data_IF_256001492819
#
_entry.id   IF_256001492819
#
_cell.length_a   1.000
_cell.length_b   1.000
_cell.length_c   1.000
_cell.angle_alpha   90.00
_cell.angle_beta   90.00
_cell.angle_gamma   90.00
#
_symmetry.space_group_name_H-M   'P 1'
#
loop_
_entity.id
_entity.type
_entity.pdbx_description
1 polymer ?
#
# COMPACT_ATOMS: atom_id res chain seq x y z
N UNK A 1 -3.98 20.57 2.87
CA UNK A 1 -3.03 20.17 2.63
C UNK A 1 -3.52 18.71 1.67
N UNK A 2 -3.68 19.21 0.31
CA UNK A 2 -4.53 18.21 -0.69
C UNK A 2 -3.54 17.19 -1.12
N UNK A 3 -3.62 15.99 -0.51
CA UNK A 3 -2.92 14.46 -1.14
C UNK A 3 -3.60 13.49 -1.90
N UNK A 4 -3.36 13.60 -3.48
CA UNK A 4 -3.37 12.85 -4.06
C UNK A 4 -3.11 11.18 -3.96
N UNK A 5 -3.93 10.53 -3.69
CA UNK A 5 -3.62 9.30 -3.14
C UNK A 5 -4.01 7.76 -3.91
N UNK A 6 -2.70 7.36 -4.40
CA UNK A 6 -2.67 6.08 -5.32
C UNK A 6 -2.20 4.65 -5.13
N UNK A 7 -2.52 3.82 -5.23
CA UNK A 7 -2.04 2.84 -4.36
C UNK A 7 -2.51 1.19 -4.95
N UNK A 8 -2.10 -0.17 -4.76
CA UNK A 8 -1.83 -0.85 -5.68
C UNK A 8 -2.81 -2.24 -4.68
N UNK A 9 -4.37 -2.43 -4.74
CA UNK A 9 -4.68 -3.22 -3.55
C UNK A 9 -5.99 -3.04 -3.91
N UNK A 10 -6.79 -3.85 -3.41
CA UNK A 10 -8.87 -4.05 -3.44
C UNK A 10 -8.98 -2.83 -2.84
N UNK A 11 -10.27 -2.86 -3.53
CA UNK A 11 -11.30 -1.43 -2.97
C UNK A 11 -11.59 -1.54 -1.90
N UNK A 12 -11.62 -2.61 -0.71
CA UNK A 12 -11.93 -2.62 0.38
C UNK A 12 -10.93 -2.48 1.27
N UNK A 13 -9.67 -2.96 1.13
CA UNK A 13 -8.35 -2.38 1.94
C UNK A 13 -7.77 -1.30 1.76
N UNK A 14 -8.67 -0.59 0.88
CA UNK A 14 -8.10 1.00 0.84
C UNK A 14 -9.20 2.44 1.55
N UNK A 15 -10.48 1.72 1.91
CA UNK A 15 -11.24 2.30 2.35
C UNK A 15 -10.40 2.63 4.28
N UNK A 16 -10.04 1.13 4.41
CA UNK A 16 -9.45 1.45 5.68
C UNK A 16 -8.26 2.02 5.94
N UNK A 17 -7.22 2.17 4.84
CA UNK A 17 -6.09 3.38 4.81
C UNK A 17 -6.58 4.32 4.32
N UNK A 18 -7.29 4.48 3.67
CA UNK A 18 -7.55 6.14 3.90
C UNK A 18 -8.10 6.46 4.89
N UNK A 19 -9.22 5.84 5.66
CA UNK A 19 -9.07 6.91 7.14
C UNK A 19 -8.20 6.30 8.19
N UNK A 20 -7.61 5.27 8.28
CA UNK A 20 -5.96 5.38 8.75
C UNK A 20 -5.14 6.89 8.98
N UNK A 21 -4.81 7.18 7.25
CA UNK A 21 -3.84 8.39 6.96
C UNK A 21 -4.89 9.20 7.54
N UNK A 22 -6.52 9.31 7.29
CA UNK A 22 -7.09 10.73 7.54
C UNK A 22 -7.37 10.99 8.76
N UNK A 23 -7.17 9.58 10.10
CA UNK A 23 -7.24 10.03 11.44
C UNK A 23 -6.22 10.43 11.80
N UNK A 24 -4.52 9.92 11.37
CA UNK A 24 -3.61 9.97 11.91
C UNK A 24 -3.12 11.89 11.24
N UNK A 25 -3.20 11.83 9.99
CA UNK A 25 -2.60 13.46 9.32
C UNK A 25 -4.32 14.31 9.42
N UNK A 26 -4.69 14.73 10.46
CA UNK A 26 -6.03 15.31 10.36
C UNK A 26 -5.94 16.81 9.83
N UNK A 27 -5.04 17.06 9.23
CA UNK A 27 -4.70 18.50 8.63
C UNK A 27 -4.60 18.33 7.34
N UNK A 28 -4.14 17.03 6.71
CA UNK A 28 -4.12 16.76 5.12
C UNK A 28 -5.53 15.77 4.46
N UNK A 29 -5.89 16.53 3.34
CA UNK A 29 -7.35 15.79 2.63
C UNK A 29 -6.52 14.17 1.66
N UNK A 30 -7.11 13.26 1.72
CA UNK A 30 -6.89 12.26 0.86
C UNK A 30 -7.58 12.52 0.04
N UNK A 31 -7.38 12.28 -0.89
CA UNK A 31 -7.92 12.59 -2.19
C UNK A 31 -7.40 11.30 -3.24
N UNK A 32 -8.02 9.97 -3.37
CA UNK A 32 -7.96 8.97 -3.58
C UNK A 32 -8.41 8.98 -5.13
N UNK A 33 -7.54 8.93 -6.39
CA UNK A 33 -7.15 9.08 -7.50
C UNK A 33 -7.68 7.75 -8.30
N UNK A 34 -7.15 6.66 -8.01
CA UNK A 34 -7.25 5.09 -8.81
C UNK A 34 -8.70 5.07 -9.20
N UNK A 35 -9.34 4.62 -10.52
CA UNK A 35 -10.32 3.64 -10.36
C UNK A 35 -9.76 2.50 -10.01
N UNK A 36 -11.24 1.49 -9.71
CA UNK A 36 -11.10 0.11 -9.26
C UNK A 36 -10.56 -0.68 -10.19
N UNK A 37 -9.06 -1.24 -9.67
CA UNK A 37 -8.50 -2.22 -10.14
C UNK A 37 -9.20 -3.83 -9.62
N UNK A 38 -10.17 -4.45 -10.51
CA UNK A 38 -10.71 -5.62 -10.51
C UNK A 38 -9.44 -6.74 -10.30
N UNK A 39 -8.73 -6.92 -9.51
CA UNK A 39 -7.95 -7.95 -9.86
C UNK A 39 -8.64 -9.29 -10.31
N UNK A 40 -7.95 -9.39 -11.43
CA UNK A 40 -8.29 -11.07 -12.00
C UNK A 40 -8.89 -12.57 -11.32
N UNK A 41 -9.49 -12.96 -10.96
CA UNK A 41 -9.72 -14.23 -10.21
C UNK A 41 -8.60 -15.26 -10.80
N UNK A 42 -7.10 -15.45 -10.56
CA UNK A 42 -6.25 -16.41 -11.08
C UNK A 42 -6.58 -17.80 -10.43
N UNK A 43 -6.99 -18.49 -11.63
CA UNK A 43 -6.40 -20.47 -11.69
C UNK A 43 -5.57 -20.03 -12.21
N UNK A 44 -4.30 -21.09 -11.66
CA UNK A 44 -2.80 -20.69 -12.37
C UNK A 44 -3.09 -21.36 -13.71
N UNK A 45 -2.58 -21.36 -14.61
CA UNK A 45 -1.99 -21.71 -15.97
C UNK A 45 -0.83 -21.66 -16.43
N UNK A 46 -0.01 -22.84 -16.52
CA UNK A 46 1.63 -22.95 -17.05
C UNK A 46 1.82 -22.27 -18.22
N UNK A 47 3.44 -22.72 -17.97
CA UNK A 47 4.07 -22.13 -19.49
C UNK A 47 4.09 -21.09 -19.96
N UNK A 48 4.92 -19.84 -19.33
CA UNK A 48 5.07 -18.37 -19.89
C UNK A 48 6.97 -18.17 -19.15
N UNK A 49 7.83 -18.21 -20.48
CA UNK A 49 9.17 -17.62 -20.26
C UNK A 49 9.20 -16.67 -19.50
N UNK A 50 10.19 -16.27 -18.49
CA UNK A 50 10.63 -15.94 -17.53
C UNK A 50 10.55 -14.20 -17.45
N UNK A 51 9.23 -13.37 -17.07
CA UNK A 51 10.17 -12.13 -16.87
C UNK A 51 8.64 -11.04 -16.17
N UNK A 52 9.10 -10.58 -15.13
CA UNK A 52 7.83 -9.85 -14.45
C UNK A 52 6.33 -9.96 -13.61
N UNK A 53 6.97 -9.69 -12.24
CA UNK A 53 6.03 -9.70 -11.14
C UNK A 53 4.59 -7.91 -11.83
N UNK A 54 3.47 -8.36 -12.42
CA UNK A 54 3.00 -7.32 -13.18
C UNK A 54 2.09 -6.13 -12.15
N UNK A 55 2.50 -6.39 -10.69
CA UNK A 55 2.44 -5.73 -9.74
C UNK A 55 3.27 -4.09 -9.89
N UNK A 56 3.16 -3.57 -9.60
CA UNK A 56 4.10 -2.15 -9.69
C UNK A 56 3.55 -1.22 -11.34
N UNK A 57 3.80 -2.44 -12.05
CA UNK A 57 3.74 -1.64 -13.69
C UNK A 57 2.49 -1.14 -13.98
N UNK A 58 1.19 -2.59 -13.21
CA UNK A 58 -0.13 -1.78 -13.64
C UNK A 58 -0.42 -0.50 -13.09
N UNK A 59 0.04 -0.67 -11.72
CA UNK A 59 -0.17 0.67 -10.77
C UNK A 59 0.51 2.14 -11.50
N UNK A 60 1.93 2.24 -11.78
CA UNK A 60 2.16 2.50 -12.70
C UNK A 60 1.85 3.37 -14.23
N UNK A 61 1.42 2.53 -14.31
CA UNK A 61 0.49 3.14 -15.78
C UNK A 61 -0.66 3.50 -15.80
N UNK A 62 -1.76 2.92 -14.62
CA UNK A 62 -3.02 3.90 -13.98
C UNK A 62 -2.40 4.84 -13.42
N UNK A 63 -1.46 5.10 -12.91
CA UNK A 63 -1.31 6.18 -12.35
C UNK A 63 -0.92 7.48 -13.79
N UNK A 64 -0.21 6.71 -14.51
CA UNK A 64 -0.30 7.96 -15.78
C UNK A 64 -1.05 8.19 -16.64
N UNK A 65 -2.33 7.15 -16.75
CA UNK A 65 -3.88 6.93 -16.87
C UNK A 65 -4.17 8.49 -16.26
N UNK A 66 -4.63 8.09 -14.63
CA UNK A 66 -5.15 9.42 -14.13
C UNK A 66 -4.58 10.40 -14.41
N UNK A 67 -3.28 10.37 -14.20
CA UNK A 67 -2.97 11.73 -14.01
C UNK A 67 -3.21 13.08 -15.47
N UNK A 68 -3.19 12.03 -17.22
CA UNK A 68 -3.61 12.30 -17.67
C UNK A 68 -5.08 13.50 -17.72
N UNK A 69 -6.19 12.21 -17.09
CA UNK A 69 -7.23 12.38 -17.02
C UNK A 69 -7.70 13.79 -15.63
N UNK A 70 -6.80 13.55 -14.58
CA UNK A 70 -6.90 14.40 -13.73
C UNK A 70 -6.40 16.12 -14.04
N UNK A 71 -5.28 16.30 -15.16
CA UNK A 71 -4.88 17.48 -15.78
C UNK A 71 -5.62 17.77 -17.30
N UNK A 72 -6.91 16.99 -17.74
CA UNK A 72 -7.13 17.74 -18.49
C UNK A 72 -8.35 18.61 -18.24
N UNK A 73 -8.10 19.94 -19.02
CA UNK A 73 -8.32 21.29 -19.24
C UNK A 73 -10.15 21.05 -18.38
N UNK A 74 -11.08 20.21 -18.49
CA UNK A 74 -12.19 20.42 -17.60
C UNK A 74 -11.94 20.29 -16.15
N UNK A 75 -11.39 19.23 -16.03
CA UNK A 75 -10.91 18.77 -14.37
C UNK A 75 -10.08 20.07 -13.64
N UNK A 76 -8.86 20.54 -14.55
CA UNK A 76 -7.93 21.05 -14.03
C UNK A 76 -8.53 22.61 -13.40
N UNK A 77 -9.57 23.87 -14.53
CA UNK A 77 -10.17 24.64 -14.76
C UNK A 77 -11.26 24.76 -13.14
N UNK A 78 -11.48 23.29 -12.94
CA UNK A 78 -12.82 23.35 -11.70
C UNK A 78 -11.74 23.35 -10.34
N UNK A 79 -10.48 22.63 -10.45
CA UNK A 79 -9.74 22.43 -9.31
C UNK A 79 -8.98 23.72 -9.08
N UNK A 80 -8.63 24.56 -10.15
CA UNK A 80 -7.67 25.73 -9.82
C UNK A 80 -8.66 26.34 -9.51
N UNK A 81 -10.24 26.80 -9.70
CA UNK A 81 -10.80 27.33 -9.06
C UNK A 81 -11.19 27.33 -7.85
N UNK A 82 -11.14 25.84 -7.46
CA UNK A 82 -11.95 25.34 -6.48
C UNK A 82 -10.51 25.36 -5.14
N UNK A 83 -9.41 25.88 -5.28
CA UNK A 83 -7.82 25.47 -4.76
C UNK A 83 -8.09 23.91 -4.42
N UNK A 84 -8.62 22.69 -5.39
CA UNK A 84 -8.00 21.55 -4.91
C UNK A 84 -7.00 20.74 -5.25
N UNK A 85 -6.09 21.54 -6.02
CA UNK A 85 -4.90 21.10 -6.21
C UNK A 85 -4.20 20.17 -5.48
N UNK A 86 -3.16 19.22 -5.68
CA UNK A 86 -2.79 18.47 -4.71
C UNK A 86 -1.50 19.23 -4.15
N UNK A 87 -0.66 19.13 -2.80
CA UNK A 87 0.41 19.59 -2.56
C UNK A 87 1.42 18.24 -2.80
N UNK A 88 0.76 16.86 -2.43
CA UNK A 88 1.93 15.94 -3.06
C UNK A 88 0.60 15.13 -3.52
N UNK A 89 1.47 13.98 -3.90
CA UNK A 89 1.34 12.40 -4.49
C UNK A 89 1.83 11.65 -4.06
N UNK A 90 1.08 11.02 -3.19
CA UNK A 90 1.31 9.66 -2.71
C UNK A 90 1.02 8.39 -3.06
N UNK A 91 1.89 7.64 -3.67
CA UNK A 91 2.16 6.12 -3.93
C UNK A 91 2.18 5.01 -2.60
N UNK A 92 1.42 3.99 -3.09
CA UNK A 92 1.36 3.38 -1.84
C UNK A 92 1.28 1.23 -2.58
N UNK A 93 2.16 0.72 -2.75
CA UNK A 93 2.30 -0.43 -3.53
C UNK A 93 3.16 -1.49 -2.32
N UNK A 94 2.25 -2.53 -2.92
CA UNK A 94 3.30 -3.90 -2.48
C UNK A 94 4.41 -4.22 -2.73
N UNK A 95 5.50 -4.44 -1.69
CA UNK A 95 6.86 -4.27 -2.27
C UNK A 95 7.18 -6.10 -2.38
N UNK A 96 6.13 -6.93 -2.34
CA UNK A 96 6.51 -8.11 -2.46
C UNK A 96 7.64 -9.04 -2.74
N UNK A 97 8.73 -8.95 -1.79
CA UNK A 97 10.06 -9.87 -1.84
C UNK A 97 10.88 -9.40 -2.74
N UNK A 98 10.48 -8.59 -3.64
CA UNK A 98 11.01 -8.21 -5.03
C UNK A 98 13.08 -8.25 -4.97
N UNK A 99 13.40 -8.62 -5.76
CA UNK A 99 15.04 -8.28 -6.07
C UNK A 99 15.61 -7.62 -6.29
N UNK A 100 16.83 -7.13 -6.35
CA UNK A 100 17.68 -6.15 -7.45
C UNK A 100 19.06 -7.08 -6.73
N UNK A 101 20.03 -7.25 -8.21
CA UNK A 101 21.33 -7.85 -8.44
C UNK A 101 20.87 -9.34 -7.40
N UNK A 102 20.33 -10.09 -6.77
CA UNK A 102 20.01 -11.39 -6.05
C UNK A 102 19.54 -10.84 -5.06
N UNK A 103 19.30 -9.89 -4.15
CA UNK A 103 19.43 -9.65 -2.99
C UNK A 103 18.11 -9.43 -2.60
N UNK A 104 17.31 -9.47 -1.73
CA UNK A 104 15.61 -8.88 -1.19
C UNK A 104 15.35 -7.95 -1.15
N UNK A 105 15.23 -6.55 -1.37
CA UNK A 105 14.83 -5.53 -1.37
C UNK A 105 13.92 -4.63 0.07
N UNK A 106 14.16 -5.59 1.37
CA UNK A 106 13.31 -5.41 2.21
C UNK A 106 14.43 -4.89 3.45
N UNK A 107 15.25 -4.26 2.99
CA UNK A 107 16.21 -3.04 4.42
C UNK A 107 16.34 -1.87 2.83
N UNK A 108 15.46 -0.46 3.65
CA UNK A 108 15.67 0.80 3.40
C UNK A 108 16.75 0.94 3.00
N UNK A 109 18.00 0.92 3.67
CA UNK A 109 19.70 0.99 2.60
C UNK A 109 19.82 0.19 1.62
N UNK A 110 19.79 -0.70 1.70
CA UNK A 110 19.70 -1.65 0.30
C UNK A 110 20.00 -0.87 -0.73
N UNK A 111 20.99 -1.13 -1.83
CA UNK A 111 20.87 -0.25 -3.16
C UNK A 111 19.49 -0.94 -3.89
N UNK A 112 18.69 -2.19 -3.78
CA UNK A 112 17.98 -2.36 -4.76
C UNK A 112 16.46 -1.65 -4.18
N UNK A 113 16.61 -1.26 -2.94
CA UNK A 113 15.26 -1.00 -2.52
C UNK A 113 15.05 0.31 -2.84
N UNK A 114 16.14 1.17 -2.33
CA UNK A 114 16.55 2.52 -3.14
C UNK A 114 16.53 2.63 -4.29
N UNK A 115 17.05 1.93 -5.40
CA UNK A 115 16.86 2.03 -7.01
C UNK A 115 15.23 1.71 -7.44
N UNK A 116 14.23 0.63 -6.78
CA UNK A 116 12.82 0.89 -6.72
C UNK A 116 12.56 1.99 -6.47
N UNK A 117 12.47 2.43 -5.49
CA UNK A 117 11.57 3.87 -4.98
C UNK A 117 12.06 4.69 -5.92
N UNK A 118 13.18 4.75 -6.37
CA UNK A 118 14.03 6.09 -7.46
C UNK A 118 13.15 5.53 -8.86
N UNK A 119 13.05 4.53 -8.96
CA UNK A 119 12.35 4.03 -10.54
C UNK A 119 10.90 4.69 -10.48
N UNK A 120 10.15 4.40 -9.67
CA UNK A 120 8.59 4.89 -9.07
C UNK A 120 8.40 6.30 -9.05
N UNK A 121 9.44 7.10 -8.39
CA UNK A 121 9.37 8.81 -8.24
C UNK A 121 9.56 9.03 -9.44
N UNK A 122 11.25 8.32 -10.73
CA UNK A 122 10.96 8.73 -11.85
C UNK A 122 10.16 8.57 -12.77
N UNK A 123 9.36 7.12 -12.76
CA UNK A 123 7.93 7.24 -13.57
C UNK A 123 6.90 8.66 -13.33
N UNK A 124 6.73 8.43 -11.71
CA UNK A 124 5.37 9.67 -12.07
C UNK A 124 6.15 10.75 -12.42
N UNK A 125 7.18 11.13 -11.99
CA UNK A 125 7.32 12.76 -12.47
C UNK A 125 7.58 12.45 -14.07
N UNK A 126 7.76 11.50 -14.71
CA UNK A 126 7.76 11.57 -16.50
C UNK A 126 6.18 11.61 -16.99
N UNK A 127 4.92 10.79 -15.98
CA UNK A 127 3.94 11.02 -16.41
C UNK A 127 3.23 12.27 -16.35
N UNK A 128 3.41 13.00 -15.20
CA UNK A 128 3.23 14.82 -14.72
C UNK A 128 3.63 15.53 -15.90
N UNK A 129 4.65 15.08 -15.99
CA UNK A 129 5.85 16.16 -17.05
C UNK A 129 5.07 15.88 -18.80
N UNK A 130 5.13 14.71 -18.91
CA UNK A 130 4.11 14.04 -19.92
C UNK A 130 2.57 14.86 -19.78
N UNK A 131 1.62 14.75 -18.59
CA UNK A 131 0.42 15.14 -19.02
C UNK A 131 0.21 16.86 -18.76
N UNK A 132 1.36 17.46 -18.25
CA UNK A 132 1.66 19.06 -18.26
C UNK A 132 1.81 19.64 -19.13
N UNK A 133 2.18 18.69 -20.26
CA UNK A 133 3.07 19.48 -21.61
C UNK A 133 1.98 19.16 -22.62
N UNK A 134 0.91 18.39 -22.74
CA UNK A 134 -0.45 18.25 -23.30
C UNK A 134 -1.53 19.18 -23.17
N UNK A 135 -1.15 20.04 -22.10
CA UNK A 135 -2.29 21.01 -21.56
C UNK A 135 -1.75 22.24 -22.73
N UNK A 136 -2.72 23.23 -22.71
CA UNK A 136 -2.64 24.55 -23.80
C UNK A 136 -2.04 25.68 -22.79
N UNK A 137 -1.20 26.58 -23.63
CA UNK A 137 -0.37 27.25 -23.19
C UNK A 137 -0.91 28.13 -21.92
N UNK A 138 -2.37 28.67 -22.33
CA UNK A 138 -3.40 29.23 -21.01
C UNK A 138 -2.84 28.62 -19.73
N UNK A 139 -3.34 27.12 -20.00
CA UNK A 139 -3.69 26.72 -18.70
C UNK A 139 -2.28 26.13 -18.13
N UNK A 140 -1.72 25.86 -19.27
CA UNK A 140 0.29 26.11 -18.20
C UNK A 140 0.85 27.15 -17.40
N UNK A 141 -0.23 28.30 -17.67
CA UNK A 141 0.54 29.34 -17.25
C UNK A 141 -0.05 29.54 -15.99
N UNK A 142 -1.17 29.11 -15.95
CA UNK A 142 -2.32 29.65 -14.51
C UNK A 142 -1.71 28.17 -13.59
N UNK A 143 -1.21 27.22 -14.43
CA UNK A 143 -0.82 26.11 -13.36
C UNK A 143 0.00 26.47 -12.74
N UNK A 144 1.51 26.80 -13.30
CA UNK A 144 2.62 27.31 -13.13
C UNK A 144 2.74 28.50 -12.17
N UNK A 145 1.51 29.88 -12.21
CA UNK A 145 1.09 30.91 -11.37
C UNK A 145 0.63 30.43 -9.96
N UNK A 146 0.10 29.25 -9.64
CA UNK A 146 -0.63 28.89 -8.85
C UNK A 146 0.48 28.04 -7.98
N UNK A 147 1.45 27.83 -8.88
CA UNK A 147 2.92 27.06 -8.36
C UNK A 147 2.77 25.45 -8.13
N UNK A 148 1.95 24.91 -8.81
CA UNK A 148 1.50 23.57 -8.46
C UNK A 148 3.05 22.58 -8.86
N UNK A 149 3.32 22.23 -8.17
CA UNK A 149 5.22 21.09 -8.15
C UNK A 149 4.04 20.20 -6.54
N UNK A 150 3.62 19.56 -6.77
CA UNK A 150 3.60 18.05 -6.37
C UNK A 150 4.91 17.57 -5.41
N UNK A 151 4.80 17.57 -4.08
CA UNK A 151 5.66 16.23 -3.82
C UNK A 151 5.76 15.07 -4.37
N UNK A 152 6.14 14.15 -4.57
CA UNK A 152 5.84 12.49 -4.75
C UNK A 152 6.88 11.81 -3.61
N UNK A 153 5.90 10.96 -2.82
CA UNK A 153 6.22 9.82 -1.60
C UNK A 153 5.75 8.79 -2.13
N UNK A 154 6.56 7.95 -2.48
CA UNK A 154 6.74 6.68 -1.73
C UNK A 154 6.13 5.67 -0.81
N UNK A 155 5.00 5.04 -0.63
CA UNK A 155 5.27 4.11 0.12
C UNK A 155 5.04 2.82 -0.49
N UNK A 156 6.00 2.19 0.61
CA UNK A 156 6.09 0.30 0.40
C UNK A 156 5.26 0.10 1.43
N UNK A 157 4.64 -1.64 1.10
CA UNK A 157 3.63 -2.21 2.28
C UNK A 157 4.74 -3.47 1.97
N UNK A 158 5.57 -3.52 2.77
CA UNK A 158 6.69 -5.07 3.00
C UNK A 158 6.48 -5.91 4.01
N UNK A 159 6.17 -7.18 3.33
CA UNK A 159 5.73 -7.77 1.61
C UNK A 159 4.56 -7.58 1.18
N UNK A 160 3.36 -7.17 2.48
CA UNK A 160 2.19 -6.57 1.52
C UNK A 160 1.71 -5.55 2.80
N UNK A 161 0.27 -4.85 2.84
CA UNK A 161 -0.27 -4.44 3.57
C UNK A 161 -0.50 -4.80 4.95
N UNK A 162 -0.73 -6.34 4.83
CA UNK A 162 -0.73 -7.11 6.36
C UNK A 162 0.26 -6.89 7.95
N UNK A 163 1.50 -6.69 6.68
CA UNK A 163 2.40 -6.34 7.59
C UNK A 163 2.41 -5.28 8.81
N UNK A 164 1.50 -4.13 7.99
CA UNK A 164 1.73 -2.93 9.08
C UNK A 164 -0.04 -3.48 10.19
N UNK A 165 -0.54 -4.17 9.69
CA UNK A 165 -1.70 -4.94 10.44
C UNK A 165 -0.93 -5.79 11.51
N UNK A 166 -0.22 -6.62 11.31
CA UNK A 166 0.95 -7.29 12.01
C UNK A 166 1.74 -6.32 13.22
N UNK A 167 2.18 -5.60 12.53
CA UNK A 167 3.24 -4.37 13.46
C UNK A 167 2.41 -3.95 14.94
N UNK A 168 0.95 -3.79 14.63
CA UNK A 168 0.08 -3.71 15.34
C UNK A 168 -0.48 -4.26 16.00
N UNK A 169 -0.58 -5.68 15.91
CA UNK A 169 -1.49 -6.86 16.34
C UNK A 169 -2.36 -6.46 17.44
N UNK A 170 -1.44 -6.27 18.77
CA UNK A 170 -2.01 -6.05 20.15
C UNK A 170 -3.35 -5.32 19.79
N UNK A 171 -3.26 -4.05 19.28
CA UNK A 171 -4.56 -3.24 18.90
C UNK A 171 -5.86 -3.89 17.41
N UNK A 172 -5.34 -4.73 17.02
CA UNK A 172 -6.36 -5.58 16.07
C UNK A 172 -7.35 -6.71 16.57
N UNK A 173 -7.77 -5.81 17.79
CA UNK A 173 -9.24 -7.24 18.71
C UNK A 173 -10.52 -6.45 17.71
N UNK A 174 -10.57 -7.54 17.04
CA UNK A 174 -11.94 -7.68 16.04
C UNK A 174 -13.01 -8.15 17.05
N UNK A 175 -14.31 -7.59 16.39
CA UNK A 175 -15.29 -8.10 17.00
C UNK A 175 -15.70 -9.44 16.49
N UNK A 176 -15.47 -10.00 15.38
CA UNK A 176 -15.74 -10.94 14.74
C UNK A 176 -14.45 -12.04 14.99
N UNK A 177 -13.54 -11.72 15.76
CA UNK A 177 -12.74 -12.77 16.33
C UNK A 177 -13.08 -12.92 18.08
N UNK A 178 -13.67 -13.36 18.12
CA UNK A 178 -14.32 -13.63 19.93
C UNK A 178 -13.60 -14.68 20.71
N UNK A 179 -14.08 -14.56 21.83
CA UNK A 179 -13.06 -15.31 22.52
C UNK A 179 -11.76 -15.44 23.00
N UNK A 180 -11.30 -14.53 22.78
CA UNK A 180 -9.65 -14.60 22.52
C UNK A 180 -8.91 -15.15 21.06
N UNK A 181 -9.64 -15.36 20.14
CA UNK A 181 -9.46 -15.94 18.69
C UNK A 181 -8.35 -15.10 18.61
N UNK A 182 -8.18 -13.57 18.41
CA UNK A 182 -6.89 -12.71 17.77
C UNK A 182 -5.97 -13.26 18.67
N UNK A 183 -5.62 -13.60 19.96
CA UNK A 183 -4.34 -13.96 20.85
C UNK A 183 -4.08 -15.59 20.04
N UNK A 184 -5.54 -16.55 19.89
CA UNK A 184 -4.46 -17.80 19.67
C UNK A 184 -4.10 -17.37 17.90
N UNK A 185 -4.61 -16.70 17.20
CA UNK A 185 -3.98 -16.39 15.66
C UNK A 185 -3.01 -15.98 15.99
N UNK A 186 -2.74 -14.86 17.01
CA UNK A 186 -1.06 -14.60 17.15
C UNK A 186 -0.10 -15.12 17.60
N UNK A 187 -0.30 -16.48 18.57
CA UNK A 187 0.35 -17.55 18.91
C UNK A 187 0.75 -18.37 17.64
N UNK A 188 -0.45 -18.50 17.10
CA UNK A 188 0.28 -19.28 15.90
C UNK A 188 0.79 -18.39 14.74
N UNK A 189 0.72 -17.87 14.65
CA UNK A 189 1.35 -16.70 13.47
C UNK A 189 2.91 -16.50 14.29
N UNK A 190 3.02 -16.72 15.46
CA UNK A 190 4.60 -16.37 15.83
C UNK A 190 5.25 -18.21 16.02
N UNK A 191 4.82 -18.57 16.70
CA UNK A 191 5.15 -20.10 17.28
C UNK A 191 5.25 -21.00 15.50
N UNK A 192 4.44 -21.04 14.83
CA UNK A 192 4.23 -21.98 13.76
C UNK A 192 4.52 -21.18 12.47
N UNK A 193 4.06 -20.01 12.24
CA UNK A 193 3.90 -19.57 10.62
C UNK A 193 5.52 -18.48 11.06
N UNK A 194 5.99 -18.28 12.00
CA UNK A 194 7.23 -17.46 12.45
C UNK A 194 7.21 -16.21 11.81
N UNK A 195 6.07 -15.95 12.27
CA UNK A 195 5.85 -13.89 11.84
C UNK A 195 6.53 -13.56 12.82
N UNK A 196 7.51 -12.44 12.52
CA UNK A 196 8.28 -11.78 13.24
C UNK A 196 6.92 -10.14 13.75
N UNK A 197 6.36 -9.62 14.83
CA UNK A 197 5.79 -8.70 15.23
C UNK A 197 6.41 -7.43 15.25
N UNK A 198 7.37 -7.71 15.54
CA UNK A 198 8.56 -6.29 15.73
C UNK A 198 9.40 -5.77 14.65
N UNK A 199 9.19 -6.74 13.63
CA UNK A 199 10.20 -6.74 12.17
C UNK A 199 9.16 -7.79 11.07
N UNK A 200 7.79 -6.84 11.18
CA UNK A 200 7.18 -8.08 9.68
C UNK A 200 7.64 -7.62 8.58
N UNK A 201 8.29 -6.59 8.59
CA UNK A 201 8.58 -5.99 6.91
C UNK A 201 9.77 -7.29 5.91
N UNK A 202 10.45 -8.28 6.89
CA UNK A 202 11.05 -8.96 6.37
C UNK A 202 10.51 -10.40 6.08
N UNK A 203 9.64 -10.63 6.28
CA UNK A 203 8.63 -12.07 5.99
C UNK A 203 8.56 -12.68 4.89
N UNK A 204 8.41 -13.43 4.46
CA UNK A 204 7.55 -14.02 3.02
C UNK A 204 8.86 -15.04 2.43
N UNK A 205 10.27 -14.51 2.62
CA UNK A 205 11.36 -14.87 1.48
C UNK A 205 10.96 -14.75 0.35
N UNK A 206 11.89 -15.12 -0.76
CA UNK A 206 11.73 -14.93 -2.17
C UNK A 206 11.49 -16.60 -3.01
N UNK A 207 10.90 -16.35 -3.92
CA UNK A 207 10.30 -17.39 -4.92
C UNK A 207 10.83 -16.95 -6.13
N UNK A 208 12.10 -17.95 -6.17
CA UNK A 208 12.43 -17.62 -8.20
C UNK A 208 11.86 -18.05 -8.79
N UNK A 209 10.89 -18.91 -8.80
CA UNK A 209 9.60 -19.16 -10.11
C UNK A 209 8.86 -18.13 -10.21
N UNK A 210 8.03 -17.75 -9.40
CA UNK A 210 7.10 -16.53 -9.63
C UNK A 210 7.85 -15.01 -9.70
N UNK A 211 9.32 -14.57 -8.77
CA UNK A 211 9.75 -13.86 -8.70
C UNK A 211 8.83 -12.74 -7.42
N UNK A 212 7.85 -13.28 -6.62
CA UNK A 212 7.63 -12.45 -5.55
C UNK A 212 7.84 -13.41 -4.02
N UNK A 213 7.09 -13.20 -3.16
CA UNK A 213 7.50 -13.60 -1.29
C UNK A 213 6.76 -15.22 -1.73
N UNK A 214 7.63 -16.01 -1.17
CA UNK A 214 7.39 -17.82 -0.97
C UNK A 214 5.97 -17.64 -0.28
N UNK A 215 6.24 -16.76 0.74
CA UNK A 215 5.43 -16.99 1.50
C UNK A 215 4.10 -15.60 1.79
N UNK A 216 2.79 -15.21 1.57
CA UNK A 216 2.46 -13.84 2.30
C UNK A 216 1.53 -14.34 3.20
N UNK A 217 2.10 -13.27 4.36
CA UNK A 217 1.30 -13.06 5.51
C UNK A 217 -0.51 -13.04 5.58
N UNK A 218 -0.99 -12.64 4.36
CA UNK A 218 -2.32 -12.79 4.69
C UNK A 218 -2.57 -14.48 4.25
N UNK A 219 -2.26 -14.86 3.85
CA UNK A 219 -1.99 -16.33 3.73
C UNK A 219 -2.20 -17.02 5.15
N UNK A 220 -1.02 -16.56 5.97
CA UNK A 220 -1.10 -17.12 7.29
C UNK A 220 -1.72 -16.56 8.18
N UNK A 221 -2.26 -14.96 8.38
CA UNK A 221 -3.62 -14.80 8.50
C UNK A 221 -4.69 -15.53 8.56
N UNK A 222 -5.25 -16.21 7.30
CA UNK A 222 -6.01 -17.01 7.27
C UNK A 222 -6.19 -18.52 7.75
N UNK A 223 -4.76 -18.99 7.61
CA UNK A 223 -4.26 -20.11 8.22
C UNK A 223 -4.53 -20.07 9.62
N UNK A 224 -4.03 -19.38 10.11
CA UNK A 224 -3.92 -18.71 11.75
C UNK A 224 -5.55 -18.70 11.96
N UNK A 225 -6.33 -17.85 11.71
CA UNK A 225 -7.94 -18.38 11.66
C UNK A 225 -8.49 -19.78 11.61
N UNK A 226 -8.44 -20.20 10.76
CA UNK A 226 -8.45 -21.79 10.85
C UNK A 226 -8.24 -22.45 11.88
N UNK A 227 -6.60 -22.38 12.54
CA UNK A 227 -6.21 -22.89 13.26
C UNK A 227 -6.01 -22.41 14.62
N UNK A 228 -6.84 -21.65 15.09
CA UNK A 228 -7.54 -20.65 15.88
C UNK A 228 -8.61 -21.28 16.58
N UNK A 229 -9.79 -22.31 15.43
CA UNK A 229 -10.94 -22.83 15.02
C UNK A 229 -10.76 -24.05 15.87
N UNK A 230 -9.75 -24.45 15.67
CA UNK A 230 -9.67 -26.14 16.00
C UNK A 230 -9.45 -26.19 17.42
N UNK A 231 -9.19 -25.34 17.99
CA UNK A 231 -8.99 -25.48 19.47
C UNK A 231 -10.54 -25.09 20.29
N UNK A 232 -11.20 -24.63 20.39
CA UNK A 232 -12.71 -24.60 20.58
C UNK A 232 -13.58 -25.47 19.78
N UNK A 233 -14.23 -26.79 20.21
CA UNK A 233 -15.40 -26.92 19.24
C UNK A 233 -16.70 -26.43 19.34
N UNK A 234 -16.20 -24.99 19.16
CA UNK A 234 -17.50 -24.29 19.73
C UNK A 234 -17.67 -23.68 18.26
N UNK A 235 -18.92 -23.62 17.53
CA UNK A 235 -19.46 -23.28 16.38
C UNK A 235 -19.56 -22.07 16.38
N UNK A 236 -18.82 -21.05 16.60
CA UNK A 236 -19.33 -19.46 16.63
C UNK A 236 -17.74 -18.89 16.54
N UNK A 237 -17.13 -19.16 15.60
CA UNK A 237 -16.08 -18.46 15.33
C UNK A 237 -15.48 -17.97 13.34
N UNK A 238 -14.79 -16.77 13.43
CA UNK A 238 -14.92 -16.40 12.24
C UNK A 238 -13.82 -16.62 11.45
N UNK A 239 -13.95 -16.67 9.80
CA UNK A 239 -12.79 -16.72 8.77
C UNK A 239 -11.93 -15.70 8.65
N UNK A 240 -11.07 -15.42 8.60
CA UNK A 240 -10.46 -14.19 8.28
C UNK A 240 -10.84 -13.91 6.58
N UNK A 241 -11.37 -13.04 6.22
CA UNK A 241 -11.54 -12.38 5.05
C UNK A 241 -10.90 -11.17 4.98
N UNK A 242 -10.20 -11.41 3.92
CA UNK A 242 -8.86 -10.59 3.96
C UNK A 242 -9.76 -8.83 3.03
N UNK A 243 -10.61 -8.82 2.18
CA UNK A 243 -11.30 -7.98 1.91
C UNK A 243 -12.38 -6.96 2.89
N UNK A 244 -12.86 -7.87 3.90
CA UNK A 244 -13.44 -7.12 5.02
C UNK A 244 -12.71 -6.83 6.20
N UNK A 245 -12.24 -7.47 6.55
CA UNK A 245 -10.71 -7.63 7.85
C UNK A 245 -10.10 -6.75 7.72
N UNK A 246 -9.09 -7.09 6.79
CA UNK A 246 -8.00 -5.96 6.17
C UNK A 246 -8.70 -4.48 6.44
N UNK A 247 -9.17 -4.18 6.04
CA UNK A 247 -9.93 -2.82 5.88
C UNK A 247 -10.37 -2.34 7.31
N UNK A 248 -11.01 -2.95 8.00
CA UNK A 248 -11.77 -2.76 9.32
C UNK A 248 -10.35 -2.77 10.45
N UNK A 249 -9.72 -4.06 10.45
CA UNK A 249 -8.19 -3.88 11.09
C UNK A 249 -7.34 -2.73 10.60
N UNK A 250 -7.38 -2.24 9.51
CA UNK A 250 -6.18 -0.96 8.98
C UNK A 250 -6.72 0.04 9.59
N UNK A 251 -8.03 -0.19 9.94
CA UNK A 251 -8.74 1.49 10.56
C UNK A 251 -8.40 1.49 11.98
N UNK A 252 -7.86 0.72 12.85
CA UNK A 252 -7.91 0.46 14.19
C UNK A 252 -6.62 0.44 14.71
N UNK A 253 -5.11 0.38 13.85
CA UNK A 253 -4.15 0.49 13.88
C UNK A 253 -3.33 1.54 13.91
N UNK A 254 -1.99 1.73 14.85
CA UNK A 254 -1.64 2.60 15.05
C UNK A 254 -0.29 3.16 14.09
N UNK A 255 -0.44 4.31 13.68
CA UNK A 255 0.54 4.67 12.28
C UNK A 255 1.97 5.04 13.73
N UNK A 256 1.59 4.92 14.77
CA UNK A 256 3.31 5.56 15.99
C UNK A 256 3.91 3.90 16.05
N UNK A 257 2.98 2.77 16.29
CA UNK A 257 3.62 1.78 16.48
C UNK A 257 3.67 1.12 15.17
N UNK A 258 3.55 1.17 13.95
CA UNK A 258 3.59 0.40 13.04
C UNK A 258 5.18 1.39 12.40
N UNK A 259 5.52 2.56 12.48
CA UNK A 259 6.31 3.31 12.43
C UNK A 259 7.86 2.81 13.33
N UNK A 260 7.15 2.59 14.60
CA UNK A 260 8.39 1.91 15.32
C UNK A 260 9.12 0.61 14.47
N UNK A 261 7.84 -0.26 14.17
CA UNK A 261 8.65 -1.52 13.97
C UNK A 261 8.64 -2.08 11.95
N UNK A 262 8.40 -1.04 11.38
CA UNK A 262 7.99 -1.13 10.13
C UNK A 262 9.20 0.09 9.41
N UNK A 263 10.19 -0.32 9.32
CA UNK A 263 11.30 0.51 8.74
C UNK A 263 11.00 1.00 7.62
N UNK A 264 10.48 0.58 6.52
CA UNK A 264 10.07 0.94 5.16
C UNK A 264 8.61 2.00 5.06
N UNK A 265 7.96 1.27 5.92
CA UNK A 265 6.42 2.16 6.45
C UNK A 265 7.07 3.79 7.08
N UNK A 266 7.84 3.91 7.85
CA UNK A 266 8.88 4.99 8.45
C UNK A 266 9.37 5.98 7.58
N UNK A 267 9.78 5.43 6.91
CA UNK A 267 9.90 6.38 5.39
C UNK A 267 8.80 7.47 5.01
N UNK A 268 7.85 6.53 4.41
CA UNK A 268 6.65 7.23 4.12
C UNK A 268 5.91 8.01 4.96
N UNK A 269 6.25 7.65 6.62
CA UNK A 269 5.49 8.61 7.34
C UNK A 269 6.15 9.74 7.76
N UNK A 270 7.62 9.32 7.76
CA UNK A 270 8.22 10.59 7.85
C UNK A 270 8.03 11.61 6.87
N UNK A 271 8.29 11.70 5.31
CA UNK A 271 7.83 12.10 4.31
C UNK A 271 6.42 12.92 4.64
N UNK A 272 5.53 12.30 5.21
CA UNK A 272 4.24 12.89 5.22
C UNK A 272 4.64 13.22 6.81
N UNK A 273 5.05 13.37 7.48
CA UNK A 273 5.20 14.06 8.86
C UNK A 273 5.39 15.43 8.23
N UNK A 274 6.77 15.73 7.79
CA UNK A 274 7.79 16.82 6.96
C UNK A 274 6.89 17.44 5.49
N UNK A 275 5.65 17.07 5.55
CA UNK A 275 4.63 17.98 4.70
C UNK A 275 4.11 19.48 5.22
N UNK A 276 3.92 19.13 6.62
CA UNK A 276 3.35 20.13 7.82
C UNK A 276 4.71 21.40 7.43
#
# INVERSE_FOLDING_TARGET
MVIWLFAGGGPPEYSGLVKLLQKTFRNYHFDRQLPQLVKPIGKPNRNVPMVRSTTGKALLKSISEQLSFLLERHSLEERLAKNTLCDAILIIDDLDCRRWNGEICNLVDSPGFKEIRNYYVRRVRESLDEAMQNLDENIQNRLSESGFKPKIIIGFASPEIESWIIADWGNCKHRDFPKHQWLRMRNWLRDEARVDFEAPEIYGGFNEETGVCQFKISEKIVEASIQAQTIENDGELCEYNKRQHSSELLENISMNRIQGNCPIFRLMYRCLQNLE
#
